data_IF_526830219870
#
_entry.id   IF_526830219870
#
_cell.length_a   1.000
_cell.length_b   1.000
_cell.length_c   1.000
_cell.angle_alpha   90.00
_cell.angle_beta   90.00
_cell.angle_gamma   90.00
#
_symmetry.space_group_name_H-M   'P 1'
#
loop_
_entity.id
_entity.type
_entity.pdbx_description
1 polymer ?
#
# COMPACT_ATOMS: atom_id res chain seq x y z
N UNK A 1 9.70 -10.60 6.27
CA UNK A 1 8.21 -10.94 7.07
C UNK A 1 7.15 -9.52 6.86
N UNK A 2 7.69 -8.49 7.47
CA UNK A 2 7.04 -6.97 7.33
C UNK A 2 6.56 -6.61 5.97
N UNK A 3 7.89 -6.75 5.13
CA UNK A 3 7.90 -6.16 3.60
C UNK A 3 6.45 -6.69 2.84
N UNK A 4 6.24 -8.47 3.11
CA UNK A 4 5.44 -9.35 2.83
C UNK A 4 4.27 -9.74 3.10
N UNK A 5 3.98 -8.68 4.52
CA UNK A 5 2.66 -8.60 5.17
C UNK A 5 2.03 -7.23 4.27
N UNK A 6 3.09 -6.29 4.64
CA UNK A 6 2.46 -5.16 4.17
C UNK A 6 1.95 -4.45 2.96
N UNK A 7 2.78 -5.76 1.59
CA UNK A 7 2.30 -5.82 0.68
C UNK A 7 0.94 -6.73 0.33
N UNK A 8 0.54 -7.67 1.21
CA UNK A 8 -0.59 -8.68 1.21
C UNK A 8 -1.75 -7.64 1.49
N UNK A 9 -1.66 -7.18 2.87
CA UNK A 9 -2.47 -5.58 3.47
C UNK A 9 -2.78 -4.98 2.46
N UNK A 10 -2.05 -4.18 1.83
CA UNK A 10 -2.23 -3.32 0.90
C UNK A 10 -2.99 -3.93 -0.16
N UNK A 11 -2.68 -5.12 -0.54
CA UNK A 11 -3.38 -5.39 -1.80
C UNK A 11 -5.17 -5.31 -1.31
N UNK A 12 -5.45 -5.97 -0.54
CA UNK A 12 -6.78 -6.52 0.11
C UNK A 12 -7.26 -5.35 0.44
N UNK A 13 -6.54 -4.25 1.26
CA UNK A 13 -7.42 -2.90 1.32
C UNK A 13 -7.42 -2.18 -0.01
N UNK A 14 -6.39 -2.49 -1.22
CA UNK A 14 -6.50 -1.66 -2.45
C UNK A 14 -8.01 -2.12 -3.16
N UNK A 15 -8.03 -3.63 -3.04
CA UNK A 15 -9.55 -4.32 -3.48
C UNK A 15 -10.37 -3.63 -3.05
N UNK A 16 -10.74 -3.83 -1.69
CA UNK A 16 -11.60 -3.22 -1.37
C UNK A 16 -12.06 -2.15 -1.11
N UNK A 17 -11.17 -1.47 -1.29
CA UNK A 17 -11.45 0.52 -1.73
C UNK A 17 -11.91 0.29 -2.92
N UNK A 18 -11.34 -0.34 -4.10
CA UNK A 18 -12.19 -0.19 -5.41
C UNK A 18 -13.53 -0.75 -5.60
N UNK A 19 -13.61 -2.13 -5.15
CA UNK A 19 -15.10 -2.90 -4.60
C UNK A 19 -15.96 -1.87 -4.19
N UNK A 20 -15.51 -0.88 -3.00
CA UNK A 20 -16.46 0.03 -2.38
C UNK A 20 -16.80 0.70 -3.27
N UNK A 21 -15.97 1.84 -3.82
CA UNK A 21 -16.15 2.87 -5.14
C UNK A 21 -17.06 2.34 -6.35
N UNK A 22 -16.78 1.20 -6.68
CA UNK A 22 -17.52 0.68 -8.08
C UNK A 22 -18.78 0.08 -7.92
N UNK A 23 -19.31 0.23 -6.50
CA UNK A 23 -20.63 0.18 -6.01
C UNK A 23 -21.06 1.18 -5.56
N UNK A 24 -21.10 3.01 -4.83
CA UNK A 24 -21.28 3.50 -4.71
C UNK A 24 -21.68 4.68 -5.86
N UNK A 25 -20.52 4.36 -6.91
CA UNK A 25 -20.42 5.57 -8.19
C UNK A 25 -20.22 7.46 -7.32
N UNK A 26 -20.22 8.14 -8.29
CA UNK A 26 -19.87 9.87 -7.93
C UNK A 26 -20.68 10.03 -6.53
N UNK A 27 -20.31 10.00 -5.37
CA UNK A 27 -20.85 10.28 -4.31
C UNK A 27 -20.34 10.60 -2.56
N UNK A 28 -20.53 11.26 -2.04
CA UNK A 28 -19.39 11.56 -0.72
C UNK A 28 -18.92 10.16 -0.19
N UNK A 29 -19.84 9.23 -0.08
CA UNK A 29 -19.17 7.10 0.08
C UNK A 29 -18.12 7.16 -1.16
N UNK A 30 -17.96 7.96 -1.67
CA UNK A 30 -16.79 7.66 -2.67
C UNK A 30 -15.51 7.90 -2.49
N UNK A 31 -15.24 9.75 -1.67
CA UNK A 31 -14.46 10.40 -1.01
C UNK A 31 -13.44 8.99 -0.08
N UNK A 32 -14.78 8.50 1.15
CA UNK A 32 -14.62 7.44 1.42
C UNK A 32 -13.59 6.34 0.90
N UNK A 33 -14.31 5.78 -0.28
CA UNK A 33 -13.25 4.90 -0.84
C UNK A 33 -12.27 5.42 -1.44
N UNK A 34 -12.04 6.62 -1.92
CA UNK A 34 -11.00 6.56 -2.52
C UNK A 34 -9.58 7.33 -1.56
N UNK A 35 -10.16 7.38 -0.54
CA UNK A 35 -9.24 7.53 0.97
C UNK A 35 -8.62 6.14 0.99
N UNK A 36 -9.48 4.96 1.31
CA UNK A 36 -9.12 3.80 1.43
C UNK A 36 -8.33 3.15 0.21
N UNK A 37 -8.30 3.33 -0.64
CA UNK A 37 -7.51 3.05 -2.07
C UNK A 37 -6.28 3.65 -2.01
N UNK A 38 -6.25 4.99 -1.50
CA UNK A 38 -4.98 5.60 -1.17
C UNK A 38 -3.95 5.16 0.25
N UNK A 39 -4.73 4.50 0.77
CA UNK A 39 -3.92 3.73 2.38
C UNK A 39 -3.65 2.38 1.57
N UNK A 40 -4.66 1.80 0.67
CA UNK A 40 -3.97 0.71 0.15
C UNK A 40 -2.25 0.65 -0.92
N UNK A 41 -2.52 1.81 -1.49
CA UNK A 41 -1.56 2.22 -1.85
C UNK A 41 -0.52 2.82 -1.48
N UNK A 42 -0.20 3.12 -0.24
CA UNK A 42 0.69 3.23 0.22
C UNK A 42 1.34 2.43 1.28
N UNK A 43 0.37 1.39 1.72
CA UNK A 43 1.00 0.38 2.45
C UNK A 43 1.77 -0.68 1.37
N UNK A 44 1.42 -0.57 -0.18
CA UNK A 44 2.33 -1.47 -1.17
C UNK A 44 3.63 -0.48 -1.45
N UNK A 45 3.57 0.94 -1.32
CA UNK A 45 4.90 1.32 -1.32
C UNK A 45 5.43 1.50 -0.58
N UNK A 46 5.20 1.53 0.55
CA UNK A 46 5.94 0.82 1.77
C UNK A 46 6.27 -0.68 1.80
N UNK A 47 5.67 -1.55 1.15
CA UNK A 47 6.48 -2.87 1.02
C UNK A 47 7.17 -2.62 -0.06
N UNK A 48 7.28 -2.21 -0.91
CA UNK A 48 8.55 -1.90 -2.27
C UNK A 48 9.78 -1.12 -1.29
N UNK A 49 9.72 -0.53 -0.42
CA UNK A 49 10.98 0.17 0.07
C UNK A 49 11.51 -1.14 1.14
N UNK A 50 10.63 -1.36 2.29
CA UNK A 50 10.83 -2.67 2.69
C UNK A 50 12.01 -3.53 2.06
N UNK A 51 11.31 -4.34 0.70
CA UNK A 51 11.77 -5.04 -0.39
C UNK A 51 12.67 -4.58 -0.50
N UNK A 52 13.29 -3.39 -1.35
CA UNK A 52 14.37 -2.54 -1.69
C UNK A 52 15.40 -2.53 -0.81
N UNK A 53 15.32 -2.17 0.52
CA UNK A 53 15.80 -2.18 1.97
C UNK A 53 16.64 -3.48 1.89
N UNK A 54 15.95 -4.64 1.80
CA UNK A 54 16.43 -5.76 2.32
C UNK A 54 17.56 -6.27 1.14
N UNK A 55 17.02 -5.83 -0.06
CA UNK A 55 17.91 -6.35 -1.80
C UNK A 55 19.64 -5.52 -1.43
N UNK A 56 18.84 -4.44 -1.48
CA UNK A 56 20.66 -3.58 -1.55
C UNK A 56 20.29 -2.44 0.11
N UNK A 57 20.90 -2.78 1.42
CA UNK A 57 21.05 -2.76 2.28
C UNK A 57 21.38 -1.04 1.97
N UNK A 58 20.88 -0.05 2.98
CA UNK A 58 21.69 1.29 3.24
C UNK A 58 22.52 1.31 4.04
N UNK A 59 22.82 0.41 5.06
CA UNK A 59 23.85 -0.09 5.72
C UNK A 59 25.33 -0.48 5.05
N UNK A 60 24.65 -1.02 4.45
CA UNK A 60 26.69 -1.62 3.40
C UNK A 60 27.11 0.11 2.74
N UNK A 61 26.05 0.90 2.14
CA UNK A 61 26.68 1.72 1.25
C UNK A 61 27.57 3.19 2.04
N UNK A 62 26.76 3.22 3.71
CA UNK A 62 27.23 4.35 4.68
C UNK A 62 28.32 4.49 5.17
N UNK A 63 29.01 3.11 4.65
CA UNK A 63 30.86 3.35 5.21
C UNK A 63 31.30 3.34 6.87
N UNK A 64 30.52 2.31 7.27
CA UNK A 64 30.56 1.78 8.85
C UNK A 64 30.96 0.30 8.64
#
# INVERSE_FOLDING_TARGET
MSALISLVLGGIILALGIWLVAGVGASVMAIIGALIIAVGGALIGTAMALAFDKINPTSRKLGR
#
